data_IF_957416887509
#
_entry.id   IF_957416887509
#
_cell.length_a   1.000
_cell.length_b   1.000
_cell.length_c   1.000
_cell.angle_alpha   90.00
_cell.angle_beta   90.00
_cell.angle_gamma   90.00
#
_symmetry.space_group_name_H-M   'P 1'
#
loop_
_entity.id
_entity.type
_entity.pdbx_description
1 polymer ?
#
# COMPACT_ATOMS: atom_id res chain seq x y z
N UNK A 1 5.37 -18.45 6.97
CA UNK A 1 6.49 -19.04 8.03
C UNK A 1 5.50 -18.78 8.96
N UNK A 2 5.59 -20.73 9.65
CA UNK A 2 4.38 -20.70 10.88
C UNK A 2 5.43 -20.54 11.96
N UNK A 3 5.50 -20.05 13.12
CA UNK A 3 5.99 -19.60 14.86
C UNK A 3 5.59 -20.54 15.51
N UNK A 4 4.19 -20.63 15.86
CA UNK A 4 3.54 -21.62 16.31
C UNK A 4 1.79 -21.94 15.79
N UNK A 5 1.80 -23.33 15.97
CA UNK A 5 -0.09 -23.09 15.92
C UNK A 5 -0.40 -24.83 16.61
N UNK A 6 -0.65 -24.09 18.32
CA UNK A 6 -1.15 -24.94 19.02
C UNK A 6 -2.76 -25.05 18.68
N UNK A 7 -3.52 -26.41 19.56
CA UNK A 7 -4.67 -26.36 19.32
C UNK A 7 -5.42 -25.50 20.58
N UNK A 8 -6.33 -24.60 20.07
CA UNK A 8 -7.05 -23.60 20.24
C UNK A 8 -7.65 -23.87 21.66
N UNK A 9 -8.50 -25.04 21.80
CA UNK A 9 -9.34 -25.77 22.63
C UNK A 9 -8.20 -26.76 23.87
N UNK A 10 -7.36 -27.71 23.39
CA UNK A 10 -6.33 -27.59 24.11
C UNK A 10 -5.56 -26.95 25.19
N UNK A 11 -5.41 -25.59 24.38
CA UNK A 11 -4.79 -24.18 25.65
C UNK A 11 -5.93 -24.04 26.31
N UNK A 12 -7.32 -23.77 25.79
CA UNK A 12 -8.45 -23.13 26.99
C UNK A 12 -8.24 -24.23 28.32
N UNK A 13 -8.60 -25.71 27.62
CA UNK A 13 -7.86 -26.48 29.08
C UNK A 13 -6.87 -26.25 29.98
N UNK A 14 -5.54 -25.61 29.18
CA UNK A 14 -4.77 -26.08 30.07
C UNK A 14 -4.67 -24.67 30.92
N UNK A 15 -4.99 -23.36 31.05
CA UNK A 15 -4.75 -22.15 30.85
C UNK A 15 -6.59 -22.28 32.01
N UNK A 16 -7.52 -22.61 32.19
CA UNK A 16 -8.61 -22.45 32.41
C UNK A 16 -9.15 -23.41 33.15
N UNK A 17 -8.89 -24.69 33.27
CA UNK A 17 -9.65 -25.59 34.05
C UNK A 17 -9.51 -25.81 35.55
N UNK A 18 -8.70 -25.19 36.00
CA UNK A 18 -8.01 -24.98 37.30
C UNK A 18 -9.43 -24.16 37.67
N UNK A 19 -9.13 -22.57 37.37
CA UNK A 19 -10.04 -21.69 37.51
C UNK A 19 -11.14 -22.28 37.45
N UNK A 20 -11.49 -22.94 36.26
CA UNK A 20 -13.10 -23.28 36.20
C UNK A 20 -13.82 -24.00 37.48
N UNK A 21 -12.87 -25.85 37.82
CA UNK A 21 -12.55 -26.28 38.68
C UNK A 21 -13.22 -25.78 40.14
N UNK A 22 -12.61 -24.47 40.56
CA UNK A 22 -12.49 -23.76 41.89
C UNK A 22 -13.87 -22.97 41.77
N UNK A 23 -14.44 -22.64 40.36
CA UNK A 23 -15.99 -22.09 40.32
C UNK A 23 -16.95 -22.90 40.56
N UNK A 24 -16.63 -24.19 39.71
CA UNK A 24 -17.65 -24.85 39.94
C UNK A 24 -18.04 -25.66 41.30
N UNK A 25 -16.92 -25.52 41.95
CA UNK A 25 -16.83 -26.31 43.62
C UNK A 25 -17.80 -25.48 44.41
N UNK A 26 -18.29 -24.01 44.07
CA UNK A 26 -18.80 -22.97 44.78
C UNK A 26 -19.98 -23.15 44.68
N UNK A 27 -20.56 -23.38 43.21
CA UNK A 27 -21.73 -23.89 42.70
C UNK A 27 -22.61 -24.94 43.70
N UNK A 28 -23.74 -24.68 43.81
CA UNK A 28 -25.19 -25.73 44.96
C UNK A 28 -25.80 -26.85 44.00
N UNK A 29 -25.97 -25.84 42.61
CA UNK A 29 -26.59 -26.02 41.85
C UNK A 29 -26.15 -27.03 40.46
N UNK A 30 -25.84 -27.79 39.64
CA UNK A 30 -26.02 -28.70 38.58
C UNK A 30 -26.11 -27.24 37.37
N UNK A 31 -27.23 -26.74 37.24
CA UNK A 31 -27.36 -25.58 36.49
C UNK A 31 -26.59 -24.49 36.75
N UNK A 32 -26.19 -24.36 37.03
CA UNK A 32 -24.99 -23.05 37.37
C UNK A 32 -23.91 -23.06 37.78
N UNK A 33 -23.34 -24.51 37.10
CA UNK A 33 -22.00 -24.96 36.87
C UNK A 33 -21.47 -24.79 35.01
N UNK A 34 -20.42 -24.36 34.64
CA UNK A 34 -20.06 -24.48 33.20
C UNK A 34 -19.42 -25.76 32.93
N UNK A 35 -19.81 -26.53 32.34
CA UNK A 35 -19.00 -28.08 31.75
C UNK A 35 -18.00 -27.90 30.90
N UNK A 36 -18.15 -26.96 30.28
CA UNK A 36 -16.72 -26.59 29.17
C UNK A 36 -16.54 -24.89 28.96
N UNK A 37 -15.11 -24.50 29.55
CA UNK A 37 -15.27 -22.71 29.57
C UNK A 37 -15.30 -22.24 27.92
N UNK A 38 -14.47 -23.33 26.77
CA UNK A 38 -14.20 -22.92 25.46
C UNK A 38 -15.71 -22.83 25.05
N UNK A 39 -16.37 -23.72 25.20
CA UNK A 39 -18.16 -23.70 24.62
C UNK A 39 -18.87 -22.57 25.45
N UNK A 40 -18.54 -21.97 26.28
CA UNK A 40 -19.33 -21.36 26.88
C UNK A 40 -18.79 -19.70 26.71
N UNK A 41 -17.54 -19.60 26.62
CA UNK A 41 -17.28 -18.49 25.55
C UNK A 41 -18.09 -18.52 23.80
N UNK A 42 -17.53 -19.50 23.50
CA UNK A 42 -18.04 -19.73 22.31
C UNK A 42 -19.54 -19.20 22.00
N UNK A 43 -20.18 -19.80 22.61
CA UNK A 43 -21.73 -19.55 22.98
C UNK A 43 -21.97 -17.81 23.96
N UNK A 44 -21.30 -17.11 24.38
CA UNK A 44 -21.23 -16.10 24.89
C UNK A 44 -21.53 -15.27 23.52
N UNK A 45 -21.74 -14.05 24.34
CA UNK A 45 -21.86 -12.46 23.75
C UNK A 45 -21.08 -11.65 23.82
N UNK A 46 -20.24 -11.60 25.33
CA UNK A 46 -19.39 -10.81 25.88
C UNK A 46 -17.77 -10.76 25.34
N UNK A 47 -17.44 -12.14 25.36
CA UNK A 47 -16.27 -12.32 24.68
C UNK A 47 -15.68 -13.46 23.64
N UNK A 48 -14.85 -13.31 22.71
CA UNK A 48 -14.49 -13.52 21.70
C UNK A 48 -13.73 -15.08 22.09
N UNK A 49 -13.68 -16.10 22.07
CA UNK A 49 -12.81 -17.14 22.18
C UNK A 49 -11.31 -16.93 21.97
N UNK A 50 -11.09 -16.04 20.92
CA UNK A 50 -9.86 -15.66 20.47
C UNK A 50 -9.72 -14.15 20.24
N UNK A 51 -8.50 -13.49 19.69
CA UNK A 51 -8.62 -12.13 19.01
C UNK A 51 -7.51 -12.40 18.07
N UNK A 52 -7.69 -11.99 17.16
CA UNK A 52 -6.40 -11.73 16.02
C UNK A 52 -6.34 -9.93 15.73
N UNK A 53 -4.72 -9.87 15.29
CA UNK A 53 -3.64 -8.78 15.18
C UNK A 53 -3.10 -9.12 13.64
N UNK A 54 -3.14 -8.51 12.69
CA UNK A 54 -2.55 -8.49 12.03
C UNK A 54 -1.59 -7.15 11.55
N UNK A 55 0.00 -7.79 11.37
CA UNK A 55 0.97 -6.62 11.78
C UNK A 55 1.50 -6.57 9.90
N UNK A 56 1.52 -5.60 9.01
CA UNK A 56 1.92 -5.12 7.83
C UNK A 56 2.93 -4.00 7.64
N UNK A 57 4.23 -3.62 7.07
CA UNK A 57 5.15 -2.90 6.67
C UNK A 57 4.63 -2.28 5.18
N UNK A 58 4.61 -1.32 5.09
CA UNK A 58 4.95 -1.14 3.54
C UNK A 58 3.49 -1.54 2.65
N UNK A 59 3.40 -0.67 1.76
CA UNK A 59 3.04 -1.55 0.64
C UNK A 59 2.82 -2.45 -0.66
N UNK A 60 2.36 -2.89 -1.43
CA UNK A 60 2.86 -3.64 -2.73
C UNK A 60 3.93 -2.98 -3.41
N UNK A 61 3.93 -2.14 -4.22
CA UNK A 61 4.78 -0.48 -4.40
C UNK A 61 6.38 -0.91 -3.75
N UNK A 62 6.20 -0.95 -2.20
CA UNK A 62 7.55 -0.50 -1.63
C UNK A 62 7.96 -1.75 -0.90
N UNK A 63 6.78 -2.80 -0.66
CA UNK A 63 7.31 -4.12 0.23
C UNK A 63 6.60 -5.29 -0.77
N UNK A 64 6.59 -5.20 -1.75
CA UNK A 64 5.43 -6.54 -2.28
C UNK A 64 6.76 -8.03 -2.00
N UNK A 65 5.79 -9.09 -2.16
CA UNK A 65 6.47 -10.51 -1.83
C UNK A 65 7.37 -10.13 -2.64
N UNK A 66 8.79 -11.16 -2.34
CA UNK A 66 10.28 -11.29 -3.50
C UNK A 66 10.66 -9.95 -4.40
N UNK A 67 10.25 -8.63 -3.65
CA UNK A 67 11.23 -7.66 -3.70
C UNK A 67 12.00 -7.56 -2.72
N UNK A 68 13.39 -6.81 -2.84
CA UNK A 68 14.03 -6.18 -1.79
C UNK A 68 13.55 -5.79 -0.74
N UNK A 69 12.57 -5.13 -1.62
CA UNK A 69 12.06 -4.53 -0.05
C UNK A 69 10.69 -5.28 0.48
N UNK A 70 10.07 -6.30 0.58
CA UNK A 70 9.61 -7.56 0.76
C UNK A 70 10.15 -8.31 1.70
N UNK A 71 11.07 -8.63 1.42
CA UNK A 71 12.62 -9.79 2.06
C UNK A 71 12.98 -8.68 3.46
N UNK A 72 12.73 -7.34 3.27
CA UNK A 72 13.44 -6.89 4.77
C UNK A 72 12.37 -6.44 5.13
N UNK A 73 10.63 -6.21 4.92
CA UNK A 73 9.95 -6.43 5.90
C UNK A 73 9.75 -7.72 6.47
N UNK A 74 9.58 -8.45 5.60
CA UNK A 74 9.68 -10.03 6.45
C UNK A 74 10.61 -10.19 7.23
N UNK A 75 11.71 -9.81 7.26
CA UNK A 75 12.74 -9.62 8.72
C UNK A 75 12.47 -9.04 9.95
N UNK A 76 11.90 -7.41 9.53
CA UNK A 76 11.16 -7.14 10.53
C UNK A 76 9.76 -7.41 11.05
N UNK A 77 9.21 -8.07 10.58
CA UNK A 77 7.91 -8.85 11.12
C UNK A 77 8.30 -10.11 11.79
N UNK A 78 10.30 -10.66 11.33
CA UNK A 78 10.12 -11.90 11.98
C UNK A 78 10.83 -11.63 13.57
N UNK A 79 11.53 -10.47 13.58
CA UNK A 79 12.46 -10.03 14.94
C UNK A 79 11.25 -9.50 15.33
N UNK A 80 9.99 -8.48 15.48
CA UNK A 80 8.82 -8.45 15.87
C UNK A 80 8.18 -10.06 16.24
N UNK A 81 8.25 -10.54 15.64
CA UNK A 81 7.32 -11.63 16.01
C UNK A 81 8.03 -12.40 17.02
N UNK A 82 8.86 -12.86 17.32
CA UNK A 82 9.89 -13.32 17.87
C UNK A 82 9.95 -12.53 19.34
N UNK A 83 9.79 -11.68 19.67
CA UNK A 83 9.66 -11.20 20.92
C UNK A 83 8.27 -10.28 21.23
N UNK A 84 7.05 -10.83 20.56
CA UNK A 84 6.01 -10.51 20.77
C UNK A 84 5.38 -11.13 22.48
N UNK A 85 5.39 -12.28 22.45
CA UNK A 85 4.87 -13.22 23.14
C UNK A 85 5.65 -12.48 24.80
N UNK A 86 6.74 -11.83 24.79
CA UNK A 86 7.74 -11.82 26.14
C UNK A 86 6.64 -10.11 26.76
N UNK A 87 6.75 -9.44 25.10
CA UNK A 87 5.54 -8.15 25.65
C UNK A 87 4.65 -8.17 25.52
N UNK A 88 3.52 -9.54 25.64
CA UNK A 88 2.64 -9.58 25.90
C UNK A 88 2.48 -10.83 27.24
N UNK A 89 2.68 -10.76 28.07
CA UNK A 89 2.40 -11.85 29.22
C UNK A 89 0.75 -12.04 29.33
N UNK A 90 -0.06 -11.17 29.55
CA UNK A 90 -1.37 -11.89 29.39
C UNK A 90 -2.49 -12.03 28.48
N UNK A 91 -1.72 -12.19 26.67
CA UNK A 91 -2.22 -12.23 25.72
C UNK A 91 -1.64 -14.05 25.32
N UNK A 92 -2.07 -15.17 25.48
CA UNK A 92 -1.69 -16.19 24.90
C UNK A 92 -1.59 -16.25 23.36
N UNK A 93 -0.59 -16.16 23.16
CA UNK A 93 -0.66 -16.68 21.26
C UNK A 93 -1.05 -18.03 20.99
N UNK A 94 -1.50 -18.71 20.29
CA UNK A 94 -1.63 -19.90 20.42
C UNK A 94 -1.57 -20.02 18.40
N UNK A 95 -1.56 -19.04 17.49
CA UNK A 95 -1.34 -19.24 16.49
C UNK A 95 -0.57 -18.29 15.69
N UNK A 96 0.37 -18.14 15.10
CA UNK A 96 1.49 -17.16 14.52
C UNK A 96 1.89 -17.53 13.75
N UNK A 97 1.51 -16.73 12.29
CA UNK A 97 2.19 -17.54 10.85
C UNK A 97 2.44 -16.41 10.29
N UNK A 98 3.40 -15.72 9.68
CA UNK A 98 4.07 -14.62 8.82
C UNK A 98 3.92 -15.20 7.16
N UNK A 99 2.72 -14.40 6.78
CA UNK A 99 2.28 -14.99 5.48
C UNK A 99 3.57 -14.34 3.74
N UNK A 100 4.30 -14.78 2.90
CA UNK A 100 4.76 -14.24 2.17
C UNK A 100 4.14 -14.68 0.67
N UNK A 101 3.17 -15.35 0.65
CA UNK A 101 2.55 -16.21 -0.56
C UNK A 101 1.57 -14.85 -1.24
N UNK A 102 1.35 -13.90 -0.86
CA UNK A 102 0.15 -12.50 -1.42
C UNK A 102 0.75 -11.56 -1.33
N UNK A 103 0.04 -10.89 -1.55
CA UNK A 103 0.95 -9.29 -2.27
C UNK A 103 1.86 -8.85 -1.57
N UNK A 104 1.48 -9.01 -0.04
CA UNK A 104 2.63 -7.92 0.92
C UNK A 104 3.34 -9.21 1.54
N UNK A 105 3.97 -8.83 2.70
CA UNK A 105 4.59 -9.92 3.86
C UNK A 105 3.76 -8.67 4.92
N UNK A 106 3.10 -10.38 5.19
CA UNK A 106 2.30 -9.61 6.85
C UNK A 106 2.04 -11.24 7.79
N UNK A 107 2.08 -10.51 9.26
CA UNK A 107 1.98 -11.47 10.07
C UNK A 107 0.66 -11.18 11.32
N UNK A 108 0.11 -12.32 11.23
CA UNK A 108 -1.49 -13.04 11.73
C UNK A 108 -0.31 -13.47 13.20
N UNK A 109 -1.00 -13.22 14.33
CA UNK A 109 -1.00 -13.30 15.93
C UNK A 109 -2.48 -13.49 16.39
N UNK A 110 -3.15 -14.87 16.14
CA UNK A 110 -4.22 -15.27 17.08
C UNK A 110 -3.51 -15.35 18.59
N UNK A 111 -4.39 -14.80 19.16
CA UNK A 111 -4.22 -14.70 20.75
C UNK A 111 -5.48 -14.91 22.13
N UNK A 112 -5.49 -15.09 22.27
CA UNK A 112 -6.31 -15.70 23.69
C UNK A 112 -5.89 -14.55 24.80
N UNK A 113 -6.82 -13.43 25.62
CA UNK A 113 -6.62 -12.17 26.21
C UNK A 113 -7.43 -13.40 27.88
N UNK A 114 -5.86 -13.85 28.22
CA UNK A 114 -5.87 -13.95 30.10
C UNK A 114 -5.81 -13.07 30.90
N UNK A 115 -7.28 -12.97 31.62
CA UNK A 115 -6.64 -11.99 32.80
C UNK A 115 -6.75 -13.06 34.27
N UNK A 116 -5.85 -13.07 34.74
CA UNK A 116 -5.65 -13.45 36.50
C UNK A 116 -6.61 -12.48 37.81
N UNK A 117 -6.43 -13.63 38.65
CA UNK A 117 -6.92 -13.07 40.13
C UNK A 117 -7.84 -12.04 39.94
N UNK A 118 -9.10 -12.52 39.17
CA UNK A 118 -10.12 -11.96 39.25
C UNK A 118 -11.53 -12.35 40.19
N UNK A 119 -11.76 -11.23 40.85
CA UNK A 119 -12.81 -11.34 41.99
C UNK A 119 -14.11 -11.88 41.77
N UNK A 120 -14.28 -11.70 40.41
CA UNK A 120 -15.68 -11.95 39.87
C UNK A 120 -15.86 -12.89 39.04
N UNK A 121 -16.63 -14.15 38.83
CA UNK A 121 -16.64 -15.39 37.62
C UNK A 121 -15.44 -16.00 38.10
N UNK A 122 -14.70 -16.87 37.05
CA UNK A 122 -13.77 -17.46 37.02
C UNK A 122 -12.42 -16.44 37.47
N UNK A 123 -11.62 -17.23 39.01
CA UNK A 123 -10.56 -16.48 38.99
C UNK A 123 -9.03 -16.29 38.00
N UNK A 124 -9.25 -17.34 37.10
CA UNK A 124 -8.75 -16.68 35.50
C UNK A 124 -9.92 -16.82 34.37
N UNK A 125 -9.52 -15.87 33.88
CA UNK A 125 -10.99 -15.98 32.79
C UNK A 125 -10.35 -14.89 30.98
N UNK A 126 -11.26 -15.11 30.33
CA UNK A 126 -10.99 -14.59 28.65
C UNK A 126 -11.81 -13.25 29.48
N UNK A 127 -10.25 -12.24 29.38
CA UNK A 127 -11.27 -10.61 28.85
C UNK A 127 -9.89 -9.47 28.47
N UNK A 128 -9.91 -9.39 26.96
CA UNK A 128 -9.28 -8.37 26.68
C UNK A 128 -9.26 -7.04 27.91
N UNK A 129 -10.29 -6.52 27.81
CA UNK A 129 -9.80 -5.41 28.83
C UNK A 129 -8.68 -5.59 29.94
N UNK A 130 -9.33 -6.75 30.93
CA UNK A 130 -8.51 -6.93 32.17
C UNK A 130 -6.88 -7.25 32.10
N UNK A 131 -6.77 -8.22 30.89
CA UNK A 131 -5.50 -8.63 30.30
C UNK A 131 -4.76 -7.46 30.12
N UNK A 132 -5.58 -6.44 29.30
CA UNK A 132 -4.25 -5.33 28.99
C UNK A 132 -4.18 -4.68 30.03
N UNK A 133 -4.97 -4.23 31.13
CA UNK A 133 -5.04 -3.51 32.17
C UNK A 133 -4.26 -4.25 33.10
N UNK A 134 -3.89 -5.54 33.18
CA UNK A 134 -2.90 -6.17 34.09
C UNK A 134 -1.40 -6.20 33.29
N UNK A 135 -1.06 -5.39 32.60
CA UNK A 135 -0.32 -5.28 31.36
C UNK A 135 0.06 -3.94 31.51
N UNK A 136 -0.59 -3.16 32.37
CA UNK A 136 -0.26 -1.66 32.65
C UNK A 136 -1.13 -0.57 31.50
N UNK A 137 -1.99 -1.23 30.86
CA UNK A 137 -2.65 -0.48 29.58
C UNK A 137 -3.97 0.18 30.03
N UNK A 138 -4.41 1.49 30.57
CA UNK A 138 -5.05 2.32 31.02
C UNK A 138 -6.47 2.71 29.96
N UNK A 139 -7.27 2.83 29.99
CA UNK A 139 -8.06 3.66 29.09
C UNK A 139 -8.34 4.74 29.54
N UNK A 140 -8.86 5.21 29.05
CA UNK A 140 -9.09 7.10 28.81
C UNK A 140 -10.57 7.31 29.10
N UNK A 141 -11.05 6.39 28.34
CA UNK A 141 -13.03 6.58 27.75
C UNK A 141 -12.93 5.23 26.69
N UNK A 142 -14.37 5.95 26.23
CA UNK A 142 -14.78 5.28 25.64
C UNK A 142 -14.28 5.27 23.76
N UNK A 143 -13.10 6.51 23.79
CA UNK A 143 -12.41 6.41 22.04
C UNK A 143 -11.05 6.04 22.49
N UNK A 144 -10.48 6.18 24.07
CA UNK A 144 -9.47 5.87 24.20
C UNK A 144 -9.00 4.61 25.53
N UNK A 145 -9.65 3.43 24.89
CA UNK A 145 -9.77 1.95 25.50
C UNK A 145 -8.03 1.29 25.60
N UNK A 146 -7.81 0.13 26.87
CA UNK A 146 -7.23 0.22 26.87
C UNK A 146 -6.54 -0.94 25.73
N UNK A 147 -7.14 -1.47 24.63
CA UNK A 147 -7.05 -2.01 23.37
C UNK A 147 -5.96 -1.24 22.53
N UNK A 148 -6.70 0.62 22.43
CA UNK A 148 -5.87 1.58 21.60
C UNK A 148 -4.50 1.81 22.54
N UNK A 149 -4.33 2.19 23.73
CA UNK A 149 -3.04 1.81 24.35
C UNK A 149 -2.36 0.96 24.08
N UNK A 150 -2.82 -0.58 24.07
CA UNK A 150 -1.96 -1.34 23.58
C UNK A 150 -1.16 -1.24 22.50
N UNK A 151 -2.09 -1.05 21.49
CA UNK A 151 -2.10 -0.97 19.69
C UNK A 151 -1.22 -0.16 19.67
N UNK A 152 -1.50 1.10 20.06
CA UNK A 152 -0.15 2.16 19.88
C UNK A 152 1.29 1.73 20.58
N UNK A 153 1.78 1.05 21.84
CA UNK A 153 2.50 0.26 22.05
C UNK A 153 2.91 -0.82 20.75
N UNK A 154 2.01 -1.32 20.71
CA UNK A 154 3.03 -2.74 19.16
C UNK A 154 3.16 -2.15 18.00
N UNK A 155 2.67 -1.10 17.76
CA UNK A 155 3.23 -0.06 16.27
C UNK A 155 4.22 0.76 16.72
N UNK A 156 4.33 1.40 17.58
CA UNK A 156 5.74 2.12 18.19
C UNK A 156 6.76 1.06 18.43
N UNK A 157 6.67 -0.39 18.70
CA UNK A 157 7.75 -1.51 18.83
C UNK A 157 8.02 -1.45 17.71
N UNK A 158 7.05 -2.15 16.87
CA UNK A 158 7.30 -2.11 15.29
C UNK A 158 7.73 -1.36 14.39
N UNK A 159 7.54 -0.28 14.42
CA UNK A 159 8.18 1.04 13.61
C UNK A 159 9.86 1.10 14.43
N UNK A 160 9.64 1.06 15.97
CA UNK A 160 11.28 0.98 16.20
C UNK A 160 12.21 -0.22 15.79
N UNK A 161 11.85 -1.73 15.25
CA UNK A 161 12.68 -2.32 14.39
C UNK A 161 12.61 -2.33 13.45
N UNK A 162 11.41 -1.33 12.47
CA UNK A 162 11.59 -1.52 11.07
C UNK A 162 12.62 -0.16 11.01
N UNK A 163 12.73 0.77 11.78
CA UNK A 163 14.15 1.83 12.00
C UNK A 163 15.25 1.23 11.80
N UNK A 164 15.46 0.40 12.44
CA UNK A 164 16.57 -0.49 13.09
C UNK A 164 17.42 -1.16 11.54
N UNK A 165 16.12 -1.53 10.85
CA UNK A 165 16.38 -2.43 9.70
C UNK A 165 15.84 -1.33 8.25
N UNK A 166 17.00 -0.06 8.68
CA UNK A 166 16.48 0.81 7.86
C UNK A 166 15.54 1.06 6.76
N UNK A 167 14.38 1.61 7.31
CA UNK A 167 12.59 1.88 6.46
C UNK A 167 12.56 3.70 6.98
N UNK A 168 12.41 4.03 6.16
CA UNK A 168 11.51 5.28 6.67
C UNK A 168 10.14 5.47 6.60
N UNK A 169 10.60 5.62 7.97
CA UNK A 169 8.43 5.67 8.32
C UNK A 169 7.56 6.91 7.86
N UNK A 170 7.12 6.95 6.88
CA UNK A 170 6.10 7.86 6.31
C UNK A 170 4.66 7.69 7.22
N UNK A 171 4.50 8.44 8.19
CA UNK A 171 2.80 8.58 8.72
C UNK A 171 2.06 9.51 7.81
N UNK A 172 1.21 8.40 7.83
CA UNK A 172 0.11 9.21 6.35
C UNK A 172 -1.13 9.59 7.41
N UNK A 173 -0.65 9.99 8.91
CA UNK A 173 -2.12 10.06 9.45
C UNK A 173 -3.57 9.63 9.74
N UNK A 174 -3.74 9.39 10.99
CA UNK A 174 -4.63 8.44 11.54
C UNK A 174 -5.66 9.43 10.92
N UNK A 175 -6.31 9.28 9.56
CA UNK A 175 -7.70 10.01 9.49
C UNK A 175 -8.54 8.70 8.63
N UNK A 176 -8.11 7.61 8.27
CA UNK A 176 -8.73 7.76 6.91
C UNK A 176 -10.08 6.70 7.66
N UNK A 177 -12.01 6.89 7.35
CA UNK A 177 -12.60 6.44 8.01
C UNK A 177 -12.69 4.92 7.89
N UNK A 178 -12.86 4.69 8.39
CA UNK A 178 -13.80 3.11 8.48
C UNK A 178 -14.85 2.89 7.46
N UNK A 179 -14.24 2.06 6.58
CA UNK A 179 -14.79 1.69 5.46
C UNK A 179 -15.29 0.05 5.42
N UNK A 180 -16.66 0.11 5.52
CA UNK A 180 -16.96 -1.68 5.16
C UNK A 180 -16.16 -2.35 3.68
N UNK A 181 -16.51 -3.18 3.71
CA UNK A 181 -16.18 -4.35 2.80
C UNK A 181 -16.41 -3.56 1.40
N UNK A 182 -18.05 -3.84 1.32
CA UNK A 182 -18.51 -3.11 -0.13
C UNK A 182 -17.53 -1.51 -0.56
N UNK A 183 -18.06 -0.82 0.48
CA UNK A 183 -17.36 0.65 0.00
C UNK A 183 -15.91 0.40 0.05
N UNK A 184 -14.95 -0.47 0.75
CA UNK A 184 -13.64 -0.69 0.04
C UNK A 184 -13.76 -0.82 -0.79
N UNK A 185 -14.14 -2.30 -1.90
CA UNK A 185 -14.14 -2.67 -2.67
C UNK A 185 -14.89 -1.73 -3.88
N UNK A 186 -15.41 -0.55 -3.79
CA UNK A 186 -16.53 0.31 -5.18
C UNK A 186 -14.90 1.42 -4.85
N UNK A 187 -14.65 1.80 -3.74
CA UNK A 187 -13.04 2.95 -3.51
C UNK A 187 -12.05 2.24 -3.96
N UNK A 188 -11.55 0.63 -4.25
CA UNK A 188 -10.50 0.52 -4.88
C UNK A 188 -10.99 0.25 -6.46
N UNK A 189 -12.06 -0.18 -7.03
CA UNK A 189 -12.51 -0.18 -8.23
C UNK A 189 -12.37 1.24 -8.98
N UNK A 190 -12.99 2.25 -8.38
CA UNK A 190 -12.70 3.97 -8.82
C UNK A 190 -11.62 3.83 -8.99
N UNK A 191 -10.42 3.94 -7.72
CA UNK A 191 -8.85 3.63 -8.08
C UNK A 191 -8.62 3.33 -9.13
N UNK A 192 -8.45 2.12 -9.70
CA UNK A 192 -8.26 1.41 -11.08
C UNK A 192 -8.32 1.99 -12.12
N UNK A 193 -10.04 2.34 -12.20
CA UNK A 193 -10.49 2.91 -13.45
C UNK A 193 -9.72 4.35 -13.57
N UNK A 194 -9.54 5.30 -12.22
CA UNK A 194 -8.83 6.29 -12.27
C UNK A 194 -7.09 6.15 -12.76
N UNK A 195 -6.60 4.85 -12.56
CA UNK A 195 -5.02 4.80 -12.71
C UNK A 195 -5.08 4.25 -14.25
N UNK A 196 -6.44 3.69 -14.94
CA UNK A 196 -6.18 3.55 -16.49
C UNK A 196 -6.21 5.00 -17.12
N UNK A 197 -7.20 5.75 -16.53
CA UNK A 197 -7.56 6.59 -17.33
C UNK A 197 -6.20 7.63 -17.51
N UNK A 198 -5.34 7.50 -16.79
CA UNK A 198 -3.93 8.38 -16.31
C UNK A 198 -3.00 8.01 -16.95
N UNK A 199 -2.97 6.78 -17.14
CA UNK A 199 -2.31 5.97 -17.97
C UNK A 199 -2.53 6.28 -19.68
N UNK A 200 -3.89 6.12 -19.62
CA UNK A 200 -4.38 6.25 -21.16
C UNK A 200 -3.51 7.77 -21.56
N UNK A 201 -4.38 9.06 -20.85
CA UNK A 201 -4.03 10.46 -21.26
C UNK A 201 -2.08 10.72 -21.30
N UNK A 202 -1.64 10.07 -19.85
CA UNK A 202 -0.07 9.89 -20.56
C UNK A 202 0.25 9.28 -21.62
N UNK A 203 -0.36 8.50 -22.24
CA UNK A 203 0.20 8.39 -23.71
C UNK A 203 -0.47 8.98 -24.84
N UNK A 204 -1.32 9.67 -24.68
CA UNK A 204 -2.11 10.34 -25.54
C UNK A 204 -1.08 11.84 -25.27
N UNK A 205 -0.94 12.50 -24.39
CA UNK A 205 0.08 13.52 -24.22
C UNK A 205 1.86 12.73 -24.86
N UNK A 206 1.70 11.81 -24.73
CA UNK A 206 3.87 11.54 -25.31
C UNK A 206 3.77 11.51 -26.84
N UNK A 207 2.03 11.09 -27.54
CA UNK A 207 1.58 10.96 -29.28
C UNK A 207 1.50 12.80 -29.70
N UNK A 208 0.52 13.65 -28.71
CA UNK A 208 0.75 14.97 -29.03
C UNK A 208 1.99 15.64 -28.99
N UNK A 209 3.03 15.27 -27.74
CA UNK A 209 4.23 15.95 -27.69
C UNK A 209 5.17 15.37 -29.43
N UNK A 210 5.16 14.19 -29.78
CA UNK A 210 5.20 13.59 -30.86
C UNK A 210 4.79 14.49 -32.26
N UNK A 211 3.62 14.76 -32.39
CA UNK A 211 2.96 15.30 -33.25
C UNK A 211 3.53 16.52 -33.43
N UNK A 212 3.52 17.65 -32.39
CA UNK A 212 4.08 18.78 -32.02
C UNK A 212 5.29 18.89 -32.41
N UNK A 213 5.85 18.22 -31.93
CA UNK A 213 7.82 18.09 -32.72
C UNK A 213 7.77 17.98 -34.46
N UNK A 214 6.69 17.02 -34.56
CA UNK A 214 6.49 17.04 -36.11
C UNK A 214 6.32 18.21 -36.52
N UNK A 215 5.47 18.96 -36.49
CA UNK A 215 4.51 19.88 -36.65
C UNK A 215 5.82 20.91 -36.84
N UNK A 216 6.00 21.33 -35.59
CA UNK A 216 7.45 22.38 -35.29
C UNK A 216 8.40 22.24 -36.73
N UNK A 217 9.07 20.99 -36.99
CA UNK A 217 9.93 20.68 -38.15
C UNK A 217 9.55 21.46 -39.22
N UNK A 218 7.79 20.82 -39.50
CA UNK A 218 7.14 21.09 -40.92
C UNK A 218 7.33 22.64 -40.68
N UNK A 219 6.73 23.43 -40.13
CA UNK A 219 6.33 24.90 -39.54
C UNK A 219 8.33 25.74 -40.30
N UNK A 220 9.11 25.22 -39.19
CA UNK A 220 10.35 25.87 -39.71
C UNK A 220 11.00 25.54 -41.68
N UNK A 221 10.65 24.39 -41.86
CA UNK A 221 10.91 24.23 -43.15
C UNK A 221 10.31 25.42 -44.05
N UNK A 222 8.64 25.63 -43.84
CA UNK A 222 7.95 26.35 -44.28
C UNK A 222 8.39 27.77 -44.64
N UNK A 223 8.83 28.03 -43.04
CA UNK A 223 9.39 29.34 -42.88
C UNK A 223 10.69 29.75 -43.19
N UNK A 224 12.15 28.66 -43.51
CA UNK A 224 13.16 28.71 -44.69
C UNK A 224 12.62 28.81 -46.39
N UNK A 225 11.83 28.13 -46.56
CA UNK A 225 11.21 28.58 -47.67
C UNK A 225 10.55 29.58 -48.60
N UNK A 226 9.57 30.16 -47.62
CA UNK A 226 9.20 31.35 -47.57
C UNK A 226 10.50 32.86 -47.79
N UNK A 227 11.45 32.37 -46.85
CA UNK A 227 12.70 33.73 -46.34
C UNK A 227 13.12 33.63 -48.13
N UNK A 228 13.18 32.02 -48.39
CA UNK A 228 14.18 32.12 -49.79
C UNK A 228 13.33 32.85 -51.01
N UNK A 229 11.87 32.33 -51.15
CA UNK A 229 11.34 33.15 -52.27
C UNK A 229 11.19 34.96 -51.57
N UNK A 230 10.79 35.36 -50.59
CA UNK A 230 11.36 36.83 -50.53
C UNK A 230 12.74 37.54 -50.71
N UNK A 231 13.40 36.30 -50.79
CA UNK A 231 15.06 36.40 -51.38
C UNK A 231 15.32 36.58 -52.52
N UNK A 232 14.42 35.66 -53.48
CA UNK A 232 14.70 35.58 -54.59
C UNK A 232 13.72 36.86 -55.27
N UNK A 233 12.30 37.67 -54.59
CA UNK A 233 11.90 38.22 -55.30
C UNK A 233 12.38 39.64 -55.29
N UNK A 234 13.54 39.85 -54.53
CA UNK A 234 14.38 40.89 -54.38
C UNK A 234 15.40 41.15 -55.39
N UNK A 235 15.82 39.77 -56.15
CA UNK A 235 17.09 39.54 -56.62
C UNK A 235 16.37 40.42 -58.09
N UNK A 236 17.08 41.48 -58.68
CA UNK A 236 16.94 42.01 -59.76
C UNK A 236 18.55 42.13 -60.44
N UNK A 237 18.48 41.03 -61.56
CA UNK A 237 19.36 40.68 -62.34
C UNK A 237 19.16 41.62 -63.38
N UNK A 238 20.64 42.10 -63.65
CA UNK A 238 21.19 43.12 -64.87
C UNK A 238 21.84 42.28 -65.77
N UNK A 239 21.22 42.36 -66.27
CA UNK A 239 21.92 42.02 -68.23
C UNK A 239 23.28 42.40 -69.21
N UNK A 240 24.69 42.12 -68.53
CA UNK A 240 25.61 42.54 -69.34
C UNK A 240 25.38 42.77 -71.22
N UNK A 241 26.27 43.71 -71.21
CA UNK A 241 26.27 43.99 -73.24
C UNK A 241 26.97 42.37 -74.07
N UNK A 242 27.16 41.80 -73.13
CA UNK A 242 27.78 39.95 -73.68
C UNK A 242 26.49 39.40 -73.92
N UNK A 243 25.55 39.88 -72.79
CA UNK A 243 24.32 38.13 -72.59
C UNK A 243 24.81 37.77 -71.42
N UNK A 244 25.55 38.38 -70.80
CA UNK A 244 25.95 37.34 -69.49
C UNK A 244 24.78 37.80 -68.35
N UNK A 245 24.27 37.17 -67.62
CA UNK A 245 23.41 37.71 -66.14
C UNK A 245 24.73 37.91 -65.04
N UNK A 246 24.53 38.90 -64.38
CA UNK A 246 25.19 39.70 -63.22
C UNK A 246 24.07 40.10 -61.97
N UNK A 247 24.71 39.89 -60.78
CA UNK A 247 23.69 39.92 -59.44
C UNK A 247 22.68 39.05 -59.22
N UNK A 248 23.26 37.75 -59.58
CA UNK A 248 22.58 36.79 -58.96
C UNK A 248 23.81 35.47 -58.52
N UNK A 249 23.97 35.28 -57.14
CA UNK A 249 24.75 34.54 -56.69
C UNK A 249 24.02 32.68 -57.13
N UNK A 250 25.58 31.96 -57.15
CA UNK A 250 25.31 30.47 -57.48
C UNK A 250 24.54 29.97 -56.63
N UNK A 251 24.30 30.30 -55.06
CA UNK A 251 23.39 29.70 -54.11
C UNK A 251 22.15 30.11 -54.65
N UNK A 252 21.81 31.04 -54.66
CA UNK A 252 20.43 31.91 -55.19
C UNK A 252 19.82 31.13 -56.96
N UNK A 253 20.30 30.73 -57.67
CA UNK A 253 20.61 29.55 -58.66
C UNK A 253 20.27 28.45 -58.59
N UNK A 254 20.70 28.03 -57.49
CA UNK A 254 20.62 26.53 -57.23
C UNK A 254 19.27 26.16 -56.12
N UNK A 255 19.05 27.41 -55.48
CA UNK A 255 17.65 27.24 -54.80
C UNK A 255 16.49 27.64 -55.66
N UNK A 256 16.75 28.21 -56.47
CA UNK A 256 15.68 28.31 -58.09
C UNK A 256 15.72 27.25 -58.83
N UNK A 257 16.69 26.30 -58.77
CA UNK A 257 16.30 24.95 -58.88
C UNK A 257 15.96 24.03 -58.64
N UNK A 258 15.94 24.21 -56.81
CA UNK A 258 15.32 22.78 -56.30
C UNK A 258 13.84 23.81 -56.32
N UNK A 259 13.07 24.87 -56.41
CA UNK A 259 11.82 25.52 -56.32
C UNK A 259 10.68 24.76 -57.31
N UNK A 260 11.98 24.62 -58.81
CA UNK A 260 11.23 23.93 -60.07
C UNK A 260 11.16 22.24 -59.97
N UNK A 261 11.68 21.87 -59.18
CA UNK A 261 11.81 20.38 -58.95
C UNK A 261 10.75 20.05 -57.69
N UNK A 262 10.19 20.74 -57.07
CA UNK A 262 9.60 20.19 -55.72
C UNK A 262 8.08 20.36 -56.22
N UNK A 263 7.77 21.11 -56.93
CA UNK A 263 5.96 21.53 -56.63
C UNK A 263 5.43 20.31 -57.22
N UNK A 264 5.92 19.00 -57.38
CA UNK A 264 5.33 17.42 -58.43
C UNK A 264 4.90 16.79 -57.11
N UNK A 265 5.68 17.32 -55.56
CA UNK A 265 5.15 16.77 -54.59
C UNK A 265 4.38 17.03 -53.66
N UNK A 266 3.82 18.16 -53.63
CA UNK A 266 2.37 18.55 -52.72
C UNK A 266 1.39 18.21 -52.81
N UNK A 267 1.46 17.81 -54.38
CA UNK A 267 -0.31 17.86 -55.12
C UNK A 267 -0.66 16.15 -54.85
N UNK A 268 0.17 15.58 -53.59
CA UNK A 268 -0.19 13.72 -53.24
C UNK A 268 -0.97 13.73 -52.08
N UNK A 269 -1.01 14.85 -51.56
CA UNK A 269 -1.75 14.88 -50.06
C UNK A 269 -2.92 14.89 -50.37
N UNK A 270 -3.87 14.80 -50.48
CA UNK A 270 -5.55 14.21 -50.45
C UNK A 270 -6.10 13.36 -49.86
#
# INVERSE_FOLDING_TARGET
>A
MTYCNDDLKQIYHEIFDEALAAYNAKKKKTRDKITDYYEHIRQGKQEKVFHEAIFQIGNLEDCGCGSPGGERAAAVLKEFAESFQERNPHLRVFNMVLHMDEATPHLHVDYIPVATEQSRGLSTRVSMKQALKQQGFEGQGRKQTEWNAWMEREKAALKEIAQAHEFEIISLGGGRPHMDLPQYREAAQRLEAVQEQVTAAEHDIAELEKQKKALQGTVRRLQAAEKVRVDLETVQPERTLTGAVRGVTVEQVELSLIHISEPTRLRRIS
#
